data_IF_625697294213
#
_entry.id   IF_625697294213
#
_cell.length_a   1.000
_cell.length_b   1.000
_cell.length_c   1.000
_cell.angle_alpha   90.00
_cell.angle_beta   90.00
_cell.angle_gamma   90.00
#
_symmetry.space_group_name_H-M   'P 1'
#
loop_
_entity.id
_entity.type
_entity.pdbx_description
1 polymer ?
#
# COMPACT_ATOMS: atom_id res chain seq x y z
N UNK A 1 9.65 7.82 -13.81
CA UNK A 1 8.59 9.46 -12.81
C UNK A 1 8.01 8.33 -11.23
N UNK A 2 8.09 9.64 -10.43
CA UNK A 2 7.27 8.29 -9.19
C UNK A 2 6.02 9.29 -9.11
N UNK A 3 5.19 8.60 -8.74
CA UNK A 3 3.53 8.30 -7.82
C UNK A 3 3.15 8.60 -6.66
N UNK A 4 2.50 9.16 -6.05
CA UNK A 4 1.86 9.04 -4.61
C UNK A 4 0.50 8.09 -4.80
N UNK A 5 0.55 7.30 -4.20
CA UNK A 5 -0.92 6.43 -4.28
C UNK A 5 -1.37 6.33 -2.87
N UNK A 6 -2.89 7.22 -3.26
CA UNK A 6 -3.95 6.60 -1.87
C UNK A 6 -5.04 5.46 -2.24
N UNK A 7 -4.75 4.47 -1.58
CA UNK A 7 -4.94 3.36 -2.19
C UNK A 7 -6.34 2.99 -1.60
N UNK A 8 -7.20 2.83 -2.66
CA UNK A 8 -8.70 1.46 -1.92
C UNK A 8 -8.61 1.84 -0.22
N UNK A 9 -9.37 1.92 0.65
CA UNK A 9 -9.33 1.06 2.15
C UNK A 9 -10.55 0.32 1.81
N UNK A 10 -10.70 -1.05 1.94
CA UNK A 10 -11.37 -2.41 1.53
C UNK A 10 -12.01 -2.75 3.00
N UNK A 11 -11.30 -1.99 4.05
CA UNK A 11 -11.03 -2.97 5.20
C UNK A 11 -10.66 -2.56 6.48
N UNK A 12 -10.30 -3.01 7.46
CA UNK A 12 -9.10 -2.59 8.43
C UNK A 12 -8.59 -4.10 9.43
N UNK A 13 -7.81 -3.77 10.10
CA UNK A 13 -7.60 -4.84 11.02
C UNK A 13 -8.17 -6.41 11.74
N UNK A 14 -8.54 -7.01 11.53
CA UNK A 14 -9.21 -8.29 12.38
C UNK A 14 -8.97 -8.55 13.67
N UNK A 15 -9.48 -9.78 13.99
CA UNK A 15 -9.07 -9.58 15.47
C UNK A 15 -7.83 -10.32 15.72
N UNK A 16 -6.90 -11.17 14.76
CA UNK A 16 -6.01 -12.03 14.85
C UNK A 16 -4.68 -11.17 14.90
N UNK A 17 -5.19 -9.42 14.29
CA UNK A 17 -4.06 -8.72 14.14
C UNK A 17 -3.52 -8.40 15.47
N UNK A 18 -2.02 -8.39 15.40
CA UNK A 18 -0.86 -8.07 16.21
C UNK A 18 0.15 -6.76 16.33
N UNK A 19 0.04 -6.22 16.96
CA UNK A 19 1.20 -4.73 16.72
C UNK A 19 1.39 -4.37 18.29
N UNK A 20 2.55 -3.15 17.96
CA UNK A 20 3.40 -2.53 18.66
C UNK A 20 2.54 -1.28 18.70
N UNK A 21 2.05 -0.79 19.56
CA UNK A 21 1.41 0.77 19.48
C UNK A 21 2.08 1.70 20.40
N UNK A 22 3.96 1.14 20.48
CA UNK A 22 4.77 1.91 21.86
C UNK A 22 5.29 3.18 20.99
N UNK A 23 4.86 2.98 19.45
CA UNK A 23 5.52 4.14 18.84
C UNK A 23 4.57 4.59 17.59
N UNK A 24 4.45 5.55 17.22
CA UNK A 24 4.00 6.00 15.46
C UNK A 24 4.60 5.52 14.15
N UNK A 25 4.76 5.21 13.44
CA UNK A 25 3.32 4.00 13.04
C UNK A 25 3.47 3.04 13.77
N UNK A 26 2.43 2.32 14.02
CA UNK A 26 2.25 1.11 14.86
C UNK A 26 3.04 -0.31 14.14
N UNK A 27 4.13 -1.31 14.92
CA UNK A 27 4.57 -2.55 14.19
C UNK A 27 3.85 -2.84 14.20
N UNK A 28 3.16 -4.08 13.17
CA UNK A 28 2.37 -4.97 13.04
C UNK A 28 3.41 -6.12 12.81
N UNK A 29 3.01 -7.39 13.52
CA UNK A 29 3.49 -8.41 13.54
C UNK A 29 2.94 -9.67 12.99
N UNK A 30 1.01 -9.52 13.34
CA UNK A 30 0.34 -10.51 12.26
C UNK A 30 -0.19 -9.85 12.24
N UNK A 31 -1.09 -9.60 10.58
CA UNK A 31 -1.52 -9.31 10.04
C UNK A 31 -3.19 -10.03 9.84
N UNK A 32 -4.01 -9.32 10.16
CA UNK A 32 -5.39 -10.12 9.58
C UNK A 32 -6.21 -8.82 8.83
N UNK A 33 -6.35 -9.00 7.86
CA UNK A 33 -7.62 -7.98 6.94
C UNK A 33 -8.64 -8.39 6.92
N UNK A 34 -9.33 -7.83 7.99
CA UNK A 34 -11.19 -7.65 7.91
C UNK A 34 -11.65 -6.76 6.56
N UNK A 35 -12.58 -7.60 5.29
CA UNK A 35 -12.70 -6.44 4.53
C UNK A 35 -14.20 -6.49 4.71
N UNK A 36 -14.34 -5.05 4.66
CA UNK A 36 -15.61 -4.35 4.59
C UNK A 36 -16.66 -4.29 3.35
N UNK A 37 -15.35 -3.94 2.23
CA UNK A 37 -15.99 -4.17 0.97
C UNK A 37 -14.84 -4.35 -0.02
N UNK A 38 -15.10 -4.49 -1.52
CA UNK A 38 -13.76 -4.60 -2.00
C UNK A 38 -14.14 -3.84 -3.50
N UNK A 39 -13.85 -3.18 -3.97
CA UNK A 39 -13.90 -1.82 -5.51
C UNK A 39 -13.30 -3.08 -6.64
N UNK A 40 -12.63 -3.80 -6.40
CA UNK A 40 -11.62 -4.45 -7.58
C UNK A 40 -10.10 -3.91 -7.80
N UNK A 41 -9.80 -3.21 -6.65
CA UNK A 41 -8.48 -2.78 -6.81
C UNK A 41 -7.61 -4.22 -6.14
N UNK A 42 -6.18 -4.24 -6.92
CA UNK A 42 -5.14 -5.01 -6.64
C UNK A 42 -4.11 -4.66 -5.45
N UNK A 43 -3.84 -3.90 -4.85
CA UNK A 43 -3.33 -2.70 -3.84
C UNK A 43 -4.49 -2.29 -3.20
N UNK A 44 -4.35 -2.55 -1.60
CA UNK A 44 -4.93 -1.85 -0.77
C UNK A 44 -4.28 -1.32 0.07
N UNK A 45 -5.24 -0.69 1.16
CA UNK A 45 -4.70 -0.37 2.50
C UNK A 45 -5.37 -0.37 3.58
N UNK A 46 -4.49 -1.20 4.68
CA UNK A 46 -4.83 -1.54 5.91
C UNK A 46 -3.84 -0.54 6.87
N UNK A 47 -4.04 0.49 7.51
CA UNK A 47 -2.93 1.41 7.89
C UNK A 47 -2.28 1.08 9.07
N UNK A 48 -1.16 0.66 9.15
CA UNK A 48 0.02 1.42 8.13
C UNK A 48 0.35 0.20 7.37
N UNK A 49 -0.14 -0.95 7.28
CA UNK A 49 0.03 -1.82 5.97
C UNK A 49 -0.83 -1.71 4.76
N UNK A 50 -0.25 -2.45 4.04
CA UNK A 50 -0.88 -2.46 2.36
C UNK A 50 -1.24 -4.19 2.16
N UNK A 51 -2.14 -4.66 1.56
CA UNK A 51 -2.74 -5.69 1.63
C UNK A 51 -2.91 -5.75 -0.53
N UNK A 52 -2.36 -7.18 -1.17
CA UNK A 52 -2.58 -7.25 -2.22
C UNK A 52 -2.98 -8.48 -3.14
N UNK A 53 -3.53 -8.40 -3.96
CA UNK A 53 -3.83 -9.65 -4.99
C UNK A 53 -2.78 -11.00 -5.41
N UNK A 54 -2.42 -11.46 -4.99
CA UNK A 54 -1.96 -12.73 -5.85
C UNK A 54 -1.37 -12.68 -7.91
N UNK A 55 -2.27 -11.45 -8.27
CA UNK A 55 -2.14 -11.72 -9.75
C UNK A 55 -1.21 -10.91 -9.84
N UNK A 56 -1.65 -9.51 -8.78
CA UNK A 56 -0.52 -8.50 -8.57
C UNK A 56 1.33 -8.67 -8.35
N UNK A 57 0.60 -9.60 -7.09
CA UNK A 57 1.84 -10.21 -6.43
C UNK A 57 3.23 -10.84 -7.58
N UNK A 58 2.54 -11.65 -8.30
CA UNK A 58 3.14 -11.95 -9.45
C UNK A 58 3.86 -11.98 -10.31
N UNK A 59 3.15 -10.85 -10.50
CA UNK A 59 3.69 -10.19 -11.78
C UNK A 59 4.39 -9.37 -11.40
N UNK A 60 4.70 -8.63 -10.13
CA UNK A 60 5.57 -7.27 -9.28
C UNK A 60 6.55 -8.57 -9.15
N UNK A 61 6.76 -9.86 -8.31
CA UNK A 61 8.28 -10.37 -8.69
C UNK A 61 8.63 -11.38 -10.14
N UNK A 62 7.62 -11.44 -10.94
CA UNK A 62 8.42 -11.81 -12.75
C UNK A 62 8.85 -10.99 -13.35
N UNK A 63 8.20 -9.44 -13.22
CA UNK A 63 9.63 -8.03 -12.99
C UNK A 63 10.53 -7.73 -12.17
N UNK A 64 10.44 -8.67 -11.24
CA UNK A 64 11.46 -8.56 -10.08
C UNK A 64 11.88 -6.59 -9.82
N UNK A 65 10.48 -6.38 -9.58
CA UNK A 65 10.32 -4.73 -9.03
C UNK A 65 10.93 -4.81 -7.80
N UNK A 66 11.61 -3.90 -7.01
CA UNK A 66 12.22 -3.42 -5.86
C UNK A 66 11.13 -2.79 -5.09
N UNK A 67 11.71 -3.29 -3.69
CA UNK A 67 11.66 -2.13 -2.47
C UNK A 67 10.15 -2.71 -2.02
N UNK A 68 10.04 -3.95 -2.54
CA UNK A 68 8.42 -4.49 -1.68
C UNK A 68 9.06 -6.18 -2.15
N UNK A 69 8.46 -6.96 -0.83
CA UNK A 69 8.03 -8.08 -0.87
C UNK A 69 6.87 -8.58 0.28
N UNK A 70 6.63 -10.20 -0.25
CA UNK A 70 5.12 -10.41 0.03
C UNK A 70 5.72 -11.72 1.43
N UNK A 71 4.57 -11.20 2.02
CA UNK A 71 3.94 -12.54 3.26
C UNK A 71 2.87 -12.61 3.50
N UNK A 72 2.25 -13.80 4.14
CA UNK A 72 0.74 -14.24 4.09
C UNK A 72 0.40 -13.18 5.53
N UNK A 73 -0.94 -13.28 4.79
CA UNK A 73 -1.99 -12.09 5.72
C UNK A 73 -3.15 -13.60 5.95
N UNK A 74 -3.89 -13.05 7.45
CA UNK A 74 -5.51 -14.04 7.54
C UNK A 74 -6.38 -12.69 6.72
N UNK A 75 -7.31 -13.40 6.36
CA UNK A 75 -8.19 -12.87 5.58
C UNK A 75 -9.47 -13.22 5.86
N UNK A 76 -10.45 -12.16 6.34
CA UNK A 76 -11.66 -12.82 7.10
C UNK A 76 -12.73 -11.40 6.28
N UNK A 77 -14.22 -11.34 6.23
CA UNK A 77 -14.99 -10.74 6.15
C UNK A 77 -15.69 -10.27 6.93
N UNK A 78 -16.37 -9.15 7.17
CA UNK A 78 -16.87 -8.70 8.09
C UNK A 78 -18.43 -8.99 7.80
N UNK A 79 -19.50 -8.84 9.11
CA UNK A 79 -20.77 -8.89 9.20
C UNK A 79 -21.48 -8.03 7.68
N UNK A 80 -20.85 -7.05 7.56
CA UNK A 80 -21.48 -5.84 6.54
C UNK A 80 -21.36 -6.45 5.15
N UNK A 81 -20.05 -6.65 5.00
CA UNK A 81 -18.96 -7.52 3.57
C UNK A 81 -20.38 -8.79 3.33
N UNK A 82 -20.91 -9.24 4.56
CA UNK A 82 -21.91 -10.79 3.78
C UNK A 82 -23.31 -9.90 3.19
N UNK A 83 -23.30 -9.23 4.25
CA UNK A 83 -24.77 -8.58 3.85
C UNK A 83 -24.94 -8.06 2.98
N UNK A 84 -23.73 -6.75 2.58
CA UNK A 84 -24.31 -6.23 1.57
C UNK A 84 -23.58 -6.94 -0.28
N UNK A 85 -22.32 -7.62 -0.01
CA UNK A 85 -21.43 -8.10 -0.85
C UNK A 85 -21.44 -9.57 -1.15
N UNK A 86 -22.47 -10.26 -0.86
CA UNK A 86 -22.27 -11.81 -0.77
C UNK A 86 -22.12 -12.47 -1.67
N UNK A 87 -22.31 -11.81 -3.24
CA UNK A 87 -21.77 -12.65 -4.27
C UNK A 87 -20.38 -12.22 -4.57
N UNK A 88 -19.55 -11.23 -4.26
CA UNK A 88 -18.20 -11.14 -4.30
C UNK A 88 -17.52 -12.17 -3.78
N UNK A 89 -16.60 -12.76 -4.65
CA UNK A 89 -15.42 -13.45 -4.53
C UNK A 89 -14.27 -12.92 -4.37
N UNK A 90 -13.64 -12.80 -3.17
CA UNK A 90 -12.18 -12.33 -2.83
C UNK A 90 -11.03 -13.00 -3.40
N UNK A 91 -10.16 -12.44 -4.39
CA UNK A 91 -9.19 -13.32 -4.85
C UNK A 91 -8.42 -13.69 -3.52
N UNK A 92 -7.27 -14.66 -3.85
CA UNK A 92 -5.99 -14.63 -2.85
C UNK A 92 -5.28 -13.52 -2.35
N UNK A 93 -4.99 -12.89 -0.98
CA UNK A 93 -4.52 -11.81 -0.98
C UNK A 93 -3.09 -12.04 -0.04
N UNK A 94 -1.72 -11.16 -0.34
CA UNK A 94 -0.81 -11.54 0.41
C UNK A 94 -0.36 -10.14 1.52
N UNK A 95 0.36 -10.41 2.41
CA UNK A 95 0.77 -9.16 2.85
C UNK A 95 2.04 -8.16 1.86
N UNK A 96 1.63 -6.89 1.55
CA UNK A 96 2.46 -6.03 0.61
C UNK A 96 3.65 -5.53 1.66
N UNK A 97 5.23 -6.20 2.38
CA UNK A 97 5.49 -5.55 2.72
C UNK A 97 6.82 -4.30 2.11
N UNK A 98 6.57 -3.14 2.23
CA UNK A 98 7.13 -2.07 1.52
C UNK A 98 8.22 -2.00 2.35
N UNK A 99 9.44 -1.81 1.74
CA UNK A 99 10.85 -1.51 2.68
C UNK A 99 11.95 -0.52 1.47
N UNK A 100 11.39 -0.46 0.52
CA UNK A 100 12.36 0.57 -0.58
C UNK A 100 12.22 1.93 0.02
N UNK A 101 13.62 2.80 -0.81
CA UNK A 101 13.86 3.58 -0.52
C UNK A 101 12.79 4.48 -1.40
N UNK A 102 12.12 5.79 -1.26
CA UNK A 102 11.69 6.59 -1.86
C UNK A 102 12.75 7.08 -3.15
N UNK A 103 12.10 7.23 -4.89
CA UNK A 103 12.50 7.80 -5.37
C UNK A 103 14.24 7.12 -6.30
N UNK A 104 14.29 5.69 -5.36
CA UNK A 104 15.32 4.44 -6.16
C UNK A 104 14.32 3.34 -6.31
N UNK A 105 13.81 2.81 -5.33
CA UNK A 105 13.33 1.33 -5.47
C UNK A 105 11.98 1.92 -5.82
N UNK A 106 11.48 0.76 -6.56
CA UNK A 106 9.52 0.51 -7.26
C UNK A 106 9.16 0.90 -6.33
N UNK A 107 8.91 0.79 -5.39
CA UNK A 107 8.10 0.90 -4.28
C UNK A 107 8.54 1.27 -3.11
N UNK A 108 7.90 2.69 -2.26
CA UNK A 108 9.08 3.01 -1.25
C UNK A 108 7.60 3.59 -0.41
N UNK A 109 7.62 4.15 0.74
CA UNK A 109 6.73 5.03 1.96
C UNK A 109 7.66 6.18 2.04
N UNK A 110 7.09 7.01 1.62
CA UNK A 110 6.94 8.50 2.08
C UNK A 110 6.98 8.53 4.00
N UNK A 111 7.39 10.15 4.07
CA UNK A 111 7.39 10.08 5.51
C UNK A 111 6.34 10.30 6.18
N UNK A 112 4.96 10.96 5.01
CA UNK A 112 3.73 11.06 5.66
C UNK A 112 3.17 9.46 4.95
N UNK A 113 3.89 8.35 5.36
CA UNK A 113 2.81 6.93 5.33
C UNK A 113 2.60 6.76 3.59
N UNK A 114 2.45 7.74 3.10
CA UNK A 114 1.99 7.19 1.37
C UNK A 114 2.52 6.63 0.77
N UNK A 115 1.87 5.64 -0.20
CA UNK A 115 2.73 4.63 -1.15
C UNK A 115 3.35 5.42 -1.85
N UNK A 116 4.34 5.34 -2.40
CA UNK A 116 5.45 6.02 -3.87
C UNK A 116 5.90 4.66 -4.52
N UNK A 117 5.10 4.42 -5.94
CA UNK A 117 5.88 3.92 -6.90
C UNK A 117 5.96 4.72 -8.24
N UNK A 118 7.26 3.82 -8.62
CA UNK A 118 7.61 4.48 -10.42
C UNK A 118 7.05 4.32 -11.20
N UNK A 119 7.33 4.60 -11.85
CA UNK A 119 6.12 4.64 -12.84
C UNK A 119 5.79 2.67 -13.78
N UNK A 120 7.10 1.71 -13.50
CA UNK A 120 6.86 0.75 -13.90
C UNK A 120 6.26 -0.01 -13.03
N UNK A 121 5.97 0.19 -11.74
CA UNK A 121 4.95 -0.61 -10.71
C UNK A 121 3.65 0.16 -11.21
N UNK A 122 3.37 1.44 -11.50
CA UNK A 122 1.81 1.57 -11.81
C UNK A 122 0.87 0.89 -12.87
N UNK A 123 2.34 0.95 -13.89
CA UNK A 123 1.82 0.14 -14.85
C UNK A 123 1.17 -1.52 -14.77
N UNK A 124 1.79 -2.31 -13.85
CA UNK A 124 1.98 -3.32 -13.66
C UNK A 124 0.33 -3.43 -12.51
N UNK A 125 0.23 -2.67 -11.93
CA UNK A 125 -1.13 -1.82 -10.59
C UNK A 125 -2.04 -2.07 -11.59
N UNK A 126 -2.01 -1.19 -12.10
CA UNK A 126 -3.44 -0.67 -13.56
C UNK A 126 -3.41 -1.66 -14.27
N UNK A 127 -2.30 -2.61 -14.74
CA UNK A 127 -2.90 -3.93 -15.73
C UNK A 127 -3.95 -4.91 -14.58
N UNK A 128 -3.52 -4.94 -13.56
CA UNK A 128 -4.41 -5.44 -12.15
C UNK A 128 -5.37 -5.49 -11.86
N UNK A 129 -5.75 -4.11 -11.76
CA UNK A 129 -6.96 -3.27 -11.33
C UNK A 129 -6.69 -2.65 -10.56
N UNK A 130 -5.79 -0.97 -10.81
CA UNK A 130 -5.81 0.39 -10.12
C UNK A 130 -6.68 1.05 -10.22
N UNK A 131 -8.02 1.14 -10.09
CA UNK A 131 -9.10 2.07 -10.56
C UNK A 131 -9.85 2.47 -9.60
N UNK A 132 -9.62 2.87 -8.41
CA UNK A 132 -10.07 3.33 -7.56
C UNK A 132 -9.26 4.62 -6.48
N UNK A 133 -7.94 4.00 -7.05
CA UNK A 133 -6.38 4.61 -6.15
C UNK A 133 -6.79 5.87 -6.98
N UNK A 134 -6.62 6.99 -5.92
CA UNK A 134 -5.89 8.50 -6.28
C UNK A 134 -4.45 8.50 -6.85
N UNK A 135 -4.27 9.00 -7.66
CA UNK A 135 -2.85 9.01 -8.60
C UNK A 135 -1.96 10.79 -8.09
N UNK A 136 -1.46 10.62 -8.06
CA UNK A 136 -0.36 12.55 -7.73
C UNK A 136 1.04 12.07 -8.39
N UNK A 137 1.72 13.00 -8.75
CA UNK A 137 2.96 13.41 -9.41
C UNK A 137 4.03 13.16 -7.71
N UNK A 138 4.76 12.22 -7.57
CA UNK A 138 5.87 12.55 -6.55
C UNK A 138 6.82 13.22 -6.75
N UNK A 139 6.96 14.66 -6.59
CA UNK A 139 8.16 15.63 -6.56
C UNK A 139 9.34 15.18 -5.39
N UNK A 140 10.53 14.88 -5.69
CA UNK A 140 11.47 14.41 -4.57
C UNK A 140 11.87 16.35 -4.63
N UNK A 141 11.67 16.76 -3.31
CA UNK A 141 11.99 18.05 -3.15
C UNK A 141 13.91 18.07 -2.99
N UNK A 142 14.71 18.47 -3.77
CA UNK A 142 16.01 18.33 -3.17
C UNK A 142 16.33 19.21 -2.64
N UNK A 143 15.40 19.60 -2.27
CA UNK A 143 15.75 21.59 -1.37
C UNK A 143 15.97 21.42 0.58
N UNK A 144 15.87 20.02 1.07
CA UNK A 144 16.35 20.28 2.07
C UNK A 144 17.57 20.95 2.69
N UNK A 145 18.21 21.15 2.03
CA UNK A 145 19.58 21.90 2.35
C UNK A 145 19.72 23.55 1.27
N UNK A 146 18.53 24.23 2.06
CA UNK A 146 19.27 25.78 1.79
C UNK A 146 19.14 26.23 3.21
N UNK A 147 20.54 26.11 3.79
CA UNK A 147 21.08 26.78 4.93
C UNK A 147 20.86 28.25 4.24
N UNK A 148 20.55 29.15 4.92
CA UNK A 148 21.28 30.52 4.92
C UNK A 148 20.89 31.34 3.76
N UNK A 149 20.78 32.72 3.73
CA UNK A 149 20.52 33.98 3.01
C UNK A 149 18.60 34.22 3.06
N UNK A 150 18.20 35.08 3.51
CA UNK A 150 18.33 36.47 3.85
C UNK A 150 17.38 37.28 4.72
N UNK A 151 18.17 38.27 5.68
CA UNK A 151 18.34 38.66 6.44
C UNK A 151 17.20 39.64 6.15
N UNK A 152 16.18 39.93 7.19
CA UNK A 152 15.36 41.13 7.64
C UNK A 152 15.61 41.88 8.30
N UNK A 153 16.14 42.88 7.65
CA UNK A 153 16.31 43.90 8.23
C UNK A 153 14.81 44.30 9.08
#
# INVERSE_FOLDING_TARGET
MFKYIETEVAGGFGEATTLDISMPPPIVFTLEHSFDGWLGDCIMETFPCFVITEKAKVLIENLNLSGIFFDSVITSKSDIFEELYPNIKLPEIYWAKITGIVGKDDFGIADDLRLVISDDALKVLESCGLKHAGITDYYHDMNLHRTDYLERH
#
